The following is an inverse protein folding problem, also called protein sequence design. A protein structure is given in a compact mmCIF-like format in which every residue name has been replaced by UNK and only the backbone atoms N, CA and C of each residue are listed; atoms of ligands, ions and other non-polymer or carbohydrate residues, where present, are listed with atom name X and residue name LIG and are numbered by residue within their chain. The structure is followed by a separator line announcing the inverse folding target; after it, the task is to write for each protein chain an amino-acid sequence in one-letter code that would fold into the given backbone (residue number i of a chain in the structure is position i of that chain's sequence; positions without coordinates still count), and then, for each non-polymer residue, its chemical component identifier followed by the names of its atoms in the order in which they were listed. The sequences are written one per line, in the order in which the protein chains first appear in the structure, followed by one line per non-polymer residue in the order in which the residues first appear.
data_IF_778184440461
#
_entry.id   IF_778184440461
#
_cell.length_a   1.000
_cell.length_b   1.000
_cell.length_c   1.000
_cell.angle_alpha   90.00
_cell.angle_beta   90.00
_cell.angle_gamma   90.00
#
_symmetry.space_group_name_H-M   'P 1'
#
loop_
_entity.id
_entity.type
_entity.pdbx_description
1 polymer ?
#
# COMPACT_ATOMS: atom_id res chain seq x y z
N UNK A 1 15.98 3.88 -5.78
CA UNK A 1 15.80 2.44 -5.76
C UNK A 1 15.74 2.34 -7.79
N UNK A 2 15.76 3.49 -8.48
CA UNK A 2 15.46 3.58 -9.83
C UNK A 2 16.84 3.43 -10.58
N UNK A 3 18.05 3.21 -9.30
CA UNK A 3 19.56 3.31 -9.82
C UNK A 3 19.81 1.82 -10.47
N UNK A 4 20.02 2.05 -11.89
CA UNK A 4 20.68 0.64 -12.29
C UNK A 4 21.62 -0.35 -11.64
N UNK A 5 22.23 0.09 -10.81
CA UNK A 5 23.36 -0.68 -9.98
C UNK A 5 22.95 -0.24 -8.11
N UNK A 6 21.31 -0.60 -8.49
CA UNK A 6 20.81 -0.50 -7.10
C UNK A 6 21.17 -2.41 -6.29
N UNK A 7 21.35 -2.02 -5.05
CA UNK A 7 21.45 -3.38 -4.50
C UNK A 7 20.54 -3.36 -3.75
N UNK A 8 19.66 -4.57 -3.47
CA UNK A 8 18.59 -4.69 -2.32
C UNK A 8 19.28 -5.84 -0.89
N UNK A 9 19.37 -5.55 0.56
CA UNK A 9 19.24 -5.86 1.24
C UNK A 9 18.17 -7.47 1.18
N UNK A 10 18.64 -8.35 1.45
CA UNK A 10 17.92 -9.59 1.60
C UNK A 10 17.82 -10.49 0.02
N UNK A 11 18.31 -9.38 -1.15
CA UNK A 11 18.28 -10.08 -2.18
C UNK A 11 19.78 -10.07 -3.07
N UNK A 12 20.45 -8.87 -2.52
CA UNK A 12 21.83 -8.83 -3.79
C UNK A 12 22.62 -9.13 -2.17
N UNK A 13 23.00 -9.47 -1.05
CA UNK A 13 23.04 -9.34 0.12
C UNK A 13 22.48 -9.40 1.47
N UNK A 14 23.15 -9.55 2.21
CA UNK A 14 22.39 -10.59 3.20
C UNK A 14 21.62 -9.54 4.39
N UNK A 15 20.35 -9.69 4.13
CA UNK A 15 19.11 -8.93 5.10
C UNK A 15 19.06 -8.99 6.53
N UNK A 16 17.86 -8.89 6.86
CA UNK A 16 17.54 -8.17 8.49
C UNK A 16 16.87 -9.69 9.18
N UNK A 17 17.02 -10.55 8.81
CA UNK A 17 16.94 -11.93 9.70
C UNK A 17 17.66 -12.13 10.27
N UNK A 18 18.63 -11.30 11.29
CA UNK A 18 19.56 -11.48 12.67
C UNK A 18 19.71 -10.44 12.96
N UNK A 19 20.78 -10.89 14.13
CA UNK A 19 20.24 -10.04 14.91
C UNK A 19 21.48 -8.23 14.64
N UNK A 20 22.45 -8.84 13.26
CA UNK A 20 23.33 -7.45 13.64
C UNK A 20 22.80 -7.63 12.35
N UNK A 21 22.91 -6.43 11.32
CA UNK A 21 23.31 -6.32 10.34
C UNK A 21 24.24 -4.92 9.62
N UNK A 22 25.13 -5.30 8.15
CA UNK A 22 25.79 -3.79 7.73
C UNK A 22 24.78 -3.76 6.77
N UNK A 23 24.64 -2.29 7.03
CA UNK A 23 23.79 -1.31 5.43
C UNK A 23 24.64 0.16 5.60
N UNK A 24 24.55 0.72 4.22
CA UNK A 24 25.33 1.55 3.73
C UNK A 24 24.73 2.63 4.54
N UNK A 25 25.59 3.77 4.72
CA UNK A 25 25.01 5.02 5.71
C UNK A 25 23.68 5.77 4.76
N UNK A 26 23.99 5.79 3.55
CA UNK A 26 23.13 6.13 2.31
C UNK A 26 21.74 5.49 2.45
N UNK A 27 21.91 4.59 3.02
CA UNK A 27 20.69 4.25 3.35
C UNK A 27 19.70 3.74 4.20
N UNK A 28 20.23 4.72 5.69
CA UNK A 28 19.87 4.36 6.73
C UNK A 28 18.90 5.86 6.91
N UNK A 29 17.15 5.37 7.60
CA UNK A 29 16.60 6.77 8.01
C UNK A 29 16.52 6.75 8.95
N UNK A 30 16.61 7.68 9.61
CA UNK A 30 15.63 7.93 11.38
C UNK A 30 14.57 7.82 11.69
N UNK A 31 14.09 6.47 12.62
CA UNK A 31 13.16 6.19 13.17
C UNK A 31 13.04 7.39 14.53
N UNK A 32 11.45 8.05 14.33
CA UNK A 32 11.38 8.62 15.57
C UNK A 32 11.25 7.92 16.79
N UNK A 33 12.10 8.50 18.41
CA UNK A 33 12.04 7.67 19.50
C UNK A 33 10.72 7.52 20.25
N UNK A 34 9.36 7.59 19.44
CA UNK A 34 8.25 7.69 20.20
C UNK A 34 7.85 6.19 19.51
N UNK A 35 8.49 6.48 18.43
CA UNK A 35 7.38 4.73 17.45
C UNK A 35 8.28 3.60 18.09
N UNK A 36 7.56 2.77 18.26
CA UNK A 36 7.59 1.71 18.89
C UNK A 36 8.70 0.59 17.10
N UNK A 37 9.85 -0.23 17.66
CA UNK A 37 10.33 -0.49 16.19
C UNK A 37 9.87 -1.69 15.72
N UNK A 38 8.98 -2.68 16.40
CA UNK A 38 8.20 -3.31 15.41
C UNK A 38 6.92 -2.71 14.90
N UNK A 39 6.40 -1.45 15.10
CA UNK A 39 5.68 -0.57 14.39
C UNK A 39 6.17 0.14 13.27
N UNK A 40 7.51 0.47 14.00
CA UNK A 40 8.41 0.95 12.88
C UNK A 40 8.85 0.77 11.57
N UNK A 41 8.88 -1.10 11.87
CA UNK A 41 9.70 -1.59 10.36
C UNK A 41 8.67 -1.90 9.22
N UNK A 42 7.68 -2.10 9.88
CA UNK A 42 7.07 -2.16 7.86
C UNK A 42 6.22 -0.76 7.25
N UNK A 43 6.56 0.33 8.06
CA UNK A 43 6.29 1.38 7.38
C UNK A 43 7.56 1.76 6.99
N UNK A 44 8.89 1.31 6.60
CA UNK A 44 9.95 1.47 6.05
C UNK A 44 9.86 0.62 4.82
N UNK A 45 8.62 -0.10 4.59
CA UNK A 45 8.17 -0.87 3.45
C UNK A 45 7.04 -0.77 2.84
N UNK A 46 6.28 -1.18 3.60
CA UNK A 46 4.59 -0.66 2.85
C UNK A 46 4.23 1.05 3.50
N UNK A 47 4.79 1.04 4.39
CA UNK A 47 4.02 2.36 4.82
C UNK A 47 4.87 3.58 3.57
N UNK A 48 5.81 3.00 3.30
CA UNK A 48 6.99 4.25 2.34
C UNK A 48 6.06 4.08 1.12
N UNK A 49 5.67 2.75 0.47
CA UNK A 49 5.09 2.69 -0.68
C UNK A 49 3.93 3.56 -0.50
N UNK A 50 3.39 3.15 0.27
CA UNK A 50 1.82 3.75 -0.12
C UNK A 50 1.62 5.05 0.35
N UNK A 51 2.61 5.47 1.42
CA UNK A 51 2.67 7.13 1.79
C UNK A 51 3.07 7.46 0.55
N UNK A 52 4.35 7.46 -0.03
CA UNK A 52 4.68 8.12 -0.50
C UNK A 52 4.21 7.81 -2.27
N UNK A 53 3.59 7.03 -2.72
CA UNK A 53 2.58 6.81 -3.91
C UNK A 53 1.46 7.69 -4.01
N UNK A 54 0.31 7.78 -3.14
CA UNK A 54 -0.74 8.61 -2.45
C UNK A 54 -0.03 9.91 -2.89
N UNK A 55 1.03 10.50 -2.03
CA UNK A 55 1.62 11.69 -1.57
C UNK A 55 1.65 12.41 -3.36
N UNK A 56 2.58 11.71 -4.28
CA UNK A 56 2.84 12.03 -5.40
C UNK A 56 1.84 11.39 -6.64
N UNK A 57 0.64 11.16 -6.21
CA UNK A 57 -0.13 10.86 -6.92
C UNK A 57 -1.39 12.11 -7.92
N UNK A 58 -0.86 12.99 -7.46
CA UNK A 58 -1.72 14.46 -8.04
C UNK A 58 -3.30 14.52 -7.21
N UNK A 59 -3.56 13.56 -6.66
CA UNK A 59 -4.83 13.54 -5.73
C UNK A 59 -4.92 14.97 -5.02
N UNK A 60 -6.30 15.58 -4.45
CA UNK A 60 -6.16 16.92 -3.71
C UNK A 60 -6.72 16.47 -2.44
N UNK A 61 -6.90 17.25 -1.41
CA UNK A 61 -8.54 16.79 -0.24
C UNK A 61 -9.49 17.00 -0.89
N UNK A 62 -10.55 15.85 -0.48
CA UNK A 62 -11.61 15.76 -1.02
C UNK A 62 -11.89 14.87 -2.41
N UNK A 63 -11.00 14.62 -3.35
CA UNK A 63 -10.93 13.85 -4.05
C UNK A 63 -11.26 12.50 -3.74
N UNK A 64 -12.27 11.72 -4.31
CA UNK A 64 -12.75 10.18 -4.41
C UNK A 64 -11.33 9.52 -4.78
N UNK A 65 -10.89 8.44 -3.68
CA UNK A 65 -9.27 7.80 -3.66
C UNK A 65 -9.55 6.35 -3.36
N UNK A 66 -9.16 5.38 -4.17
CA UNK A 66 -9.79 4.14 -3.93
C UNK A 66 -8.84 3.40 -3.64
N UNK A 67 -8.93 2.31 -3.05
CA UNK A 67 -7.51 1.53 -1.81
C UNK A 67 -7.94 -0.06 -2.27
N UNK A 68 -7.43 -0.34 -3.63
CA UNK A 68 -7.86 -1.75 -3.75
C UNK A 68 -6.83 -3.04 -3.05
N UNK A 69 -7.72 -3.82 -2.27
CA UNK A 69 -6.77 -4.88 -1.38
C UNK A 69 -6.87 -4.18 -0.02
N UNK A 70 -7.56 -5.13 1.08
CA UNK A 70 -6.72 -4.47 2.62
C UNK A 70 -6.32 -5.67 3.48
N UNK A 71 -5.08 -5.44 2.89
CA UNK A 71 -4.34 -6.83 3.53
C UNK A 71 -2.88 -5.16 3.93
N UNK A 72 -1.34 -5.99 3.61
CA UNK A 72 0.12 -5.12 4.49
C UNK A 72 0.08 -3.90 3.70
N UNK A 73 -0.47 -3.49 2.28
CA UNK A 73 -0.15 -2.48 1.72
C UNK A 73 -1.84 -1.15 2.17
N UNK A 74 -2.51 -1.91 1.88
CA UNK A 74 -3.81 -1.47 1.91
C UNK A 74 -4.10 -1.01 2.84
N UNK A 75 -3.65 -1.57 3.99
CA UNK A 75 -4.50 -1.34 5.79
C UNK A 75 -4.01 0.01 5.95
N UNK A 76 -2.56 0.05 5.49
CA UNK A 76 -1.92 1.59 5.36
C UNK A 76 -2.05 2.18 4.52
N UNK A 77 -2.51 2.07 3.45
CA UNK A 77 -2.89 2.96 2.14
C UNK A 77 -4.56 3.94 2.35
N UNK A 78 -5.35 2.79 3.47
CA UNK A 78 -6.80 3.57 3.40
C UNK A 78 -6.52 4.49 4.51
N UNK A 79 -5.40 4.10 5.79
CA UNK A 79 -5.33 5.55 6.81
C UNK A 79 -4.14 6.38 6.29
N UNK A 80 -3.49 6.24 5.11
CA UNK A 80 -2.65 7.45 4.45
C UNK A 80 -3.46 8.62 3.61
N UNK A 81 -4.35 7.90 2.96
CA UNK A 81 -5.29 8.16 2.28
C UNK A 81 -6.11 9.24 2.79
N UNK A 82 -7.15 8.68 4.30
CA UNK A 82 -7.67 9.56 5.22
C UNK A 82 -6.92 10.82 5.77
N UNK A 83 -5.72 10.38 6.05
CA UNK A 83 -4.95 11.05 6.76
C UNK A 83 -4.54 12.36 5.58
N UNK A 84 -4.46 12.63 4.35
CA UNK A 84 -4.02 13.08 3.68
C UNK A 84 -5.56 13.93 2.83
N UNK A 85 -6.66 13.80 3.88
CA UNK A 85 -7.76 14.42 3.59
C UNK A 85 -8.64 13.60 2.42
N UNK A 86 -8.84 12.74 1.51
CA UNK A 86 -9.15 12.19 0.46
C UNK A 86 -10.37 11.71 1.13
N UNK A 87 -11.26 11.38 0.11
CA UNK A 87 -12.64 10.75 0.01
C UNK A 87 -11.79 9.25 0.22
N UNK A 88 -11.92 8.11 0.38
CA UNK A 88 -11.55 6.85 0.49
C UNK A 88 -12.93 5.69 0.39
N UNK A 89 -12.49 4.70 -0.71
CA UNK A 89 -12.89 3.95 -1.04
C UNK A 89 -12.33 2.65 -1.20
N UNK A 90 -12.69 1.84 0.07
CA UNK A 90 -11.49 0.68 0.16
C UNK A 90 -12.66 -0.83 -0.99
N UNK A 91 -11.67 -0.75 -1.20
CA UNK A 91 -12.30 -1.87 -2.52
C UNK A 91 -11.25 -3.46 -1.59
N UNK A 92 -12.50 -4.41 -1.07
CA UNK A 92 -12.25 -5.79 -0.43
C UNK A 92 -12.74 -6.55 -1.23
N UNK A 93 -12.76 -8.10 -1.10
CA UNK A 93 -13.66 -9.13 -1.13
C UNK A 93 -14.31 -9.48 0.08
N UNK A 94 -15.53 -9.75 -0.04
CA UNK A 94 -16.51 -10.50 1.01
C UNK A 94 -16.84 -9.19 1.96
N UNK A 95 -17.99 -9.53 2.49
CA UNK A 95 -18.09 -8.22 3.85
C UNK A 95 -17.51 -8.43 4.90
N UNK A 96 -16.56 -9.47 5.35
CA UNK A 96 -15.92 -8.95 6.84
C UNK A 96 -14.96 -7.89 7.05
N UNK A 97 -14.16 -7.64 5.46
CA UNK A 97 -13.82 -6.62 5.62
C UNK A 97 -13.74 -5.01 5.68
N UNK A 98 -15.22 -4.92 5.45
CA UNK A 98 -16.12 -3.37 6.18
C UNK A 98 -15.55 -2.89 6.90
N UNK A 99 -16.06 -4.04 7.71
CA UNK A 99 -15.92 -2.94 9.51
C UNK A 99 -14.53 -2.46 9.82
N UNK A 100 -13.66 -3.30 9.44
CA UNK A 100 -12.37 -3.05 9.78
C UNK A 100 -11.56 -1.69 8.54
N UNK A 101 -12.35 -1.95 7.87
CA UNK A 101 -11.85 -0.67 5.80
C UNK A 101 -12.50 0.59 7.01
N UNK A 102 -13.75 0.76 7.39
CA UNK A 102 -14.06 1.97 8.40
C UNK A 102 -13.56 2.56 9.36
N UNK A 103 -12.91 1.58 10.46
CA UNK A 103 -12.14 1.79 11.48
C UNK A 103 -10.54 2.39 11.25
N UNK A 104 -10.64 2.23 9.73
CA UNK A 104 -8.76 2.57 9.59
C UNK A 104 -9.01 3.96 8.52
N UNK A 105 -10.43 4.42 8.40
CA UNK A 105 -10.70 5.62 7.96
C UNK A 105 -11.59 5.99 6.40
N UNK A 106 -11.73 4.37 5.83
CA UNK A 106 -12.79 4.13 4.76
C UNK A 106 -13.66 4.90 4.66
N UNK A 107 -14.28 5.70 4.33
CA UNK A 107 -15.70 6.44 3.70
C UNK A 107 -16.91 5.53 3.07
N UNK A 108 -15.81 4.39 2.22
CA UNK A 108 -17.28 3.71 1.67
C UNK A 108 -16.22 2.39 1.72
N UNK A 109 -17.10 1.34 1.75
CA UNK A 109 -16.52 0.13 1.32
C UNK A 109 -17.23 -0.82 0.48
N UNK A 110 -16.90 -0.91 -0.48
CA UNK A 110 -16.83 -1.83 -2.15
C UNK A 110 -16.37 -3.70 -1.50
N UNK A 111 -17.52 -4.50 -1.45
CA UNK A 111 -17.25 -5.49 -1.93
C UNK A 111 -17.42 -6.02 -3.39
N UNK A 112 -16.16 -6.21 -3.97
CA UNK A 112 -15.87 -6.41 -5.07
C UNK A 112 -16.41 -7.97 -5.59
N UNK A 113 -16.79 -8.79 -4.44
CA UNK A 113 -17.15 -10.39 -4.76
C UNK A 113 -18.75 -10.09 -5.17
N UNK A 114 -19.34 -9.23 -4.36
CA UNK A 114 -20.95 -9.47 -4.44
C UNK A 114 -21.36 -7.99 -5.46
N UNK A 115 -20.40 -7.09 -5.95
CA UNK A 115 -20.59 -5.70 -7.00
C UNK A 115 -19.10 -5.34 -8.10
N UNK A 116 -19.60 -4.72 -9.29
CA UNK A 116 -19.22 -3.98 -9.83
C UNK A 116 -18.49 -2.93 -9.19
N UNK A 117 -16.83 -3.11 -8.81
CA UNK A 117 -16.69 -2.16 -7.82
C UNK A 117 -16.31 -0.63 -8.96
N UNK A 118 -15.66 -1.08 -9.96
CA UNK A 118 -15.84 0.10 -11.17
C UNK A 118 -16.89 0.81 -11.77
N UNK A 119 -17.78 0.38 -11.84
CA UNK A 119 -19.59 0.53 -12.01
C UNK A 119 -19.39 1.55 -10.16
N UNK A 120 -19.97 1.09 -9.26
CA UNK A 120 -19.51 1.61 -7.76
C UNK A 120 -19.15 2.99 -7.61
N UNK A 121 -17.49 2.94 -8.14
CA UNK A 121 -16.87 3.78 -7.99
C UNK A 121 -17.17 5.25 -9.12
N UNK A 122 -18.37 4.79 -10.08
CA UNK A 122 -18.51 5.42 -11.31
C UNK A 122 -19.55 6.26 -10.42
N UNK A 123 -20.40 6.05 -9.49
CA UNK A 123 -21.96 6.91 -9.29
C UNK A 123 -21.29 8.01 -8.38
N UNK A 124 -20.39 8.26 -8.39
CA UNK A 124 -19.59 9.18 -7.70
C UNK A 124 -18.21 9.89 -8.76
N UNK A 125 -18.54 9.57 -9.65
CA UNK A 125 -17.87 10.73 -10.69
C UNK A 125 -16.93 9.58 -11.13
N UNK A 126 -16.44 9.01 -10.41
CA UNK A 126 -15.28 7.77 -10.89
C UNK A 126 -14.13 8.02 -9.81
N UNK A 127 -12.86 7.61 -9.61
CA UNK A 127 -11.70 7.91 -8.28
C UNK A 127 -10.97 8.40 -9.73
N UNK A 128 -10.31 9.57 -8.63
CA UNK A 128 -9.05 10.51 -8.99
C UNK A 128 -7.83 9.48 -8.68
N UNK A 129 -7.72 8.78 -8.15
CA UNK A 129 -6.61 7.81 -8.27
C UNK A 129 -7.43 6.41 -7.74
N UNK A 130 -6.56 5.39 -7.91
CA UNK A 130 -6.77 4.00 -7.19
C UNK A 130 -5.47 3.11 -7.40
N UNK A 131 -5.10 3.27 -5.92
CA UNK A 131 -4.27 2.34 -5.54
C UNK A 131 -4.34 1.07 -5.59
N UNK A 132 -3.54 0.95 -6.47
CA UNK A 132 -3.73 -1.16 -6.52
C UNK A 132 -2.86 -2.23 -5.65
N UNK A 133 -3.17 -2.44 -4.57
CA UNK A 133 -2.24 -3.19 -3.45
C UNK A 133 -2.74 -4.93 -4.19
N UNK A 134 -3.75 -5.22 -4.58
CA UNK A 134 -3.78 -6.90 -4.73
C UNK A 134 -3.10 -7.14 -5.93
N UNK A 135 -2.48 -8.31 -5.49
CA UNK A 135 -1.49 -9.20 -6.41
C UNK A 135 -2.30 -10.21 -8.00
N UNK A 136 -3.03 -9.32 -8.57
CA UNK A 136 -3.95 -9.63 -9.48
C UNK A 136 -3.92 -8.81 -10.85
N UNK A 137 -3.31 -8.84 -11.50
CA UNK A 137 -3.58 -8.03 -12.84
C UNK A 137 -4.82 -8.10 -13.38
N UNK A 138 -5.64 -9.06 -13.46
CA UNK A 138 -6.55 -8.81 -13.65
C UNK A 138 -7.94 -7.99 -13.02
N UNK A 139 -8.12 -8.52 -11.76
CA UNK A 139 -8.58 -7.02 -10.68
C UNK A 139 -8.06 -5.89 -11.15
N UNK A 140 -7.08 -5.33 -11.28
CA UNK A 140 -6.51 -4.03 -11.56
C UNK A 140 -7.22 -3.54 -13.07
N UNK A 141 -7.30 -4.49 -13.80
CA UNK A 141 -7.63 -4.16 -15.68
C UNK A 141 -9.18 -4.16 -15.17
N UNK A 142 -10.22 -4.12 -14.56
CA UNK A 142 -11.43 -3.95 -13.90
C UNK A 142 -11.46 -2.84 -13.65
N UNK A 143 -10.27 -2.45 -12.76
CA UNK A 143 -10.61 -0.87 -11.91
C UNK A 143 -10.42 0.32 -13.40
N UNK A 144 -9.67 -0.06 -14.28
CA UNK A 144 -9.43 1.48 -15.21
C UNK A 144 -10.93 2.14 -15.28
N UNK A 145 -12.06 1.07 -15.71
CA UNK A 145 -13.14 1.62 -15.89
C UNK A 145 -13.76 2.62 -15.08
N UNK A 146 -13.23 2.47 -13.89
CA UNK A 146 -13.57 2.96 -12.81
C UNK A 146 -13.01 4.42 -11.92
N UNK A 147 -12.08 4.79 -12.97
CA UNK A 147 -11.32 5.91 -12.94
C UNK A 147 -12.28 7.18 -13.28
N UNK A 148 -12.06 8.15 -12.61
CA UNK A 148 -13.02 9.70 -13.46
C UNK A 148 -11.76 10.27 -14.12
N UNK A 149 -12.46 11.19 -15.02
CA UNK A 149 -11.39 12.05 -15.96
C UNK A 149 -10.21 12.34 -15.41
N UNK A 150 -8.83 12.61 -15.85
CA UNK A 150 -7.33 12.38 -15.37
C UNK A 150 -7.38 11.34 -14.44
N UNK A 151 -8.00 10.29 -14.12
CA UNK A 151 -7.69 9.55 -13.14
C UNK A 151 -6.54 8.37 -13.61
N UNK A 152 -5.67 8.35 -12.20
CA UNK A 152 -4.74 7.74 -12.23
C UNK A 152 -4.89 6.39 -11.82
N UNK A 153 -4.74 4.58 -12.38
CA UNK A 153 -4.52 3.39 -11.58
C UNK A 153 -3.01 3.43 -11.42
N UNK A 154 -2.42 3.49 -9.71
CA UNK A 154 -1.66 3.48 -9.27
C UNK A 154 -0.85 1.99 -8.82
N UNK A 155 -0.55 1.67 -9.34
CA UNK A 155 0.14 0.07 -9.42
C UNK A 155 1.25 -0.12 -8.42
N UNK A 156 1.16 -0.36 -7.13
CA UNK A 156 2.07 -0.83 -6.02
C UNK A 156 2.03 -2.46 -5.76
N UNK A 157 1.18 -3.19 -5.98
CA UNK A 157 1.33 -4.60 -6.02
C UNK A 157 1.95 -4.89 -6.82
N UNK A 158 2.39 -6.45 -6.86
CA UNK A 158 3.12 -7.15 -8.07
C UNK A 158 2.65 -8.17 -8.34
N UNK A 159 1.55 -8.30 -9.27
CA UNK A 159 0.75 -9.10 -10.11
C UNK A 159 1.76 -10.03 -10.92
N UNK A 160 1.70 -11.64 -10.92
CA UNK A 160 2.17 -12.29 -11.56
C UNK A 160 1.37 -12.46 -13.33
N UNK A 161 0.08 -11.86 -13.42
CA UNK A 161 -0.92 -12.00 -14.49
C UNK A 161 -0.45 -10.23 -15.12
N UNK A 162 -0.83 -10.08 -15.92
CA UNK A 162 -0.56 -8.70 -17.01
C UNK A 162 -1.74 -7.95 -16.62
N UNK A 163 -1.74 -6.77 -16.38
CA UNK A 163 -2.56 -5.56 -16.41
C UNK A 163 -3.04 -5.48 -17.98
N UNK A 164 -4.54 -5.53 -18.49
CA UNK A 164 -5.05 -5.90 -19.95
C UNK A 164 -5.69 -4.50 -20.28
N UNK A 165 -5.58 -3.93 -20.73
CA UNK A 165 -6.29 -2.47 -21.06
C UNK A 165 -6.34 -2.21 -22.72
N UNK A 166 -7.57 -1.45 -23.14
CA UNK A 166 -7.87 -1.41 -24.39
C UNK A 166 -7.32 0.51 -24.18
N UNK A 167 -6.96 0.77 -25.57
CA UNK A 167 -6.31 1.89 -25.81
C UNK A 167 -7.45 3.08 -25.78
N UNK A 168 -8.92 3.03 -26.39
CA UNK A 168 -10.08 3.35 -25.74
C UNK A 168 -10.15 3.60 -23.85
N UNK A 169 -9.99 2.86 -23.17
CA UNK A 169 -9.99 3.26 -21.50
C UNK A 169 -9.17 4.37 -21.57
N UNK A 170 -8.04 4.13 -22.01
CA UNK A 170 -7.23 5.62 -21.60
C UNK A 170 -7.38 6.56 -22.03
N UNK A 171 -7.69 6.24 -23.60
CA UNK A 171 -7.84 7.45 -24.19
C UNK A 171 -9.04 8.74 -23.76
N UNK A 172 -10.20 7.86 -23.85
CA UNK A 172 -11.38 8.09 -23.19
C UNK A 172 -11.17 8.58 -21.50
N UNK A 173 -11.37 9.93 -21.01
CA UNK A 173 -10.84 10.87 -19.88
C UNK A 173 -9.30 10.90 -19.65
N UNK A 174 -8.42 10.73 -20.46
CA UNK A 174 -7.38 10.81 -19.91
C UNK A 174 -6.73 10.24 -19.17
N UNK A 175 -7.53 8.89 -18.47
CA UNK A 175 -6.53 8.31 -18.11
C UNK A 175 -5.35 7.35 -17.50
N UNK A 176 -4.82 7.30 -16.86
CA UNK A 176 -3.38 6.63 -16.62
C UNK A 176 -3.20 5.01 -15.92
N UNK A 177 -2.05 4.78 -16.18
CA UNK A 177 -1.30 3.64 -15.37
C UNK A 177 0.01 4.13 -15.01
N UNK A 178 0.28 3.74 -13.50
CA UNK A 178 1.51 4.20 -13.24
C UNK A 178 2.02 2.96 -12.14
N UNK A 179 3.21 2.82 -12.64
CA UNK A 179 3.60 1.74 -11.30
C UNK A 179 4.65 3.06 -10.31
N UNK A 180 4.44 2.19 -8.97
CA UNK A 180 5.26 3.09 -7.99
C UNK A 180 6.38 1.94 -6.92
N UNK A 181 7.79 2.30 -7.22
CA UNK A 181 7.97 1.72 -6.30
C UNK A 181 8.58 2.58 -4.87
N UNK A 182 8.01 2.34 -3.31
CA UNK A 182 8.69 2.46 -2.41
C UNK A 182 8.97 4.19 -2.26
N UNK A 183 10.44 4.73 -2.25
CA UNK A 183 11.14 5.41 -2.17
C UNK A 183 12.70 5.62 -1.56
N UNK A 184 13.29 6.99 -1.60
CA UNK A 184 14.73 7.26 -0.58
C UNK A 184 14.19 6.75 0.99
N UNK A 185 15.66 6.99 1.72
CA UNK A 185 15.66 7.10 2.77
C UNK A 185 14.83 8.53 3.38
N UNK A 186 15.09 9.61 3.14
CA UNK A 186 14.16 10.77 2.88
C UNK A 186 13.24 10.52 3.36
N UNK A 187 12.26 9.71 1.82
CA UNK A 187 11.21 9.64 1.91
C UNK A 187 10.32 8.61 3.14
N UNK A 188 11.48 7.29 3.68
CA UNK A 188 10.94 6.82 4.64
C UNK A 188 10.75 8.03 5.98
N UNK A 189 11.92 8.84 6.12
CA UNK A 189 11.83 9.85 7.31
C UNK A 189 10.60 10.23 7.72
N UNK A 190 9.87 11.08 6.49
CA UNK A 190 8.60 11.40 5.92
C UNK A 190 7.78 10.58 6.23
N UNK A 191 7.32 9.29 5.77
CA UNK A 191 6.50 8.78 6.12
C UNK A 191 6.59 8.63 8.02
N UNK A 192 7.75 7.99 8.14
CA UNK A 192 7.69 7.71 9.57
C UNK A 192 7.68 9.11 10.41
N UNK A 193 7.30 10.17 9.97
CA UNK A 193 7.31 11.17 10.57
C UNK A 193 5.84 11.75 10.77
N UNK A 194 5.47 11.52 9.31
CA UNK A 194 3.96 11.58 9.40
C UNK A 194 3.11 10.81 9.87
N UNK A 195 3.41 9.39 10.17
CA UNK A 195 2.52 7.89 11.02
C UNK A 195 2.60 8.79 12.30
N UNK A 196 3.95 9.12 12.85
CA UNK A 196 3.94 9.57 14.25
C UNK A 196 3.07 10.97 14.37
N UNK A 197 3.17 12.08 13.73
CA UNK A 197 2.27 13.17 13.98
C UNK A 197 0.53 12.41 13.59
N UNK A 198 0.22 11.81 12.54
CA UNK A 198 -1.26 11.79 12.48
C UNK A 198 -1.45 10.52 13.20
N UNK A 199 -1.16 9.46 14.02
CA UNK A 199 -1.38 8.32 14.48
C UNK A 199 -1.72 6.94 13.12
N UNK A 200 -0.86 7.33 12.07
CA UNK A 200 -1.08 6.21 11.41
C UNK A 200 -0.27 4.76 11.57
N UNK A 201 -0.79 3.21 11.76
CA UNK A 201 -0.01 2.41 12.34
C UNK A 201 -0.15 1.09 11.70
N UNK A 202 0.64 0.33 11.47
CA UNK A 202 0.49 -0.95 11.11
C UNK A 202 -0.03 -1.73 12.22
N UNK A 203 -0.69 -2.63 11.57
CA UNK A 203 -1.32 -3.62 12.35
C UNK A 203 -0.19 -4.99 12.17
N UNK A 204 0.23 -5.47 13.44
CA UNK A 204 1.42 -6.26 13.13
C UNK A 204 1.53 -7.77 13.96
N UNK A 205 2.22 -8.82 13.59
CA UNK A 205 2.00 -9.74 15.02
C UNK A 205 3.71 -10.12 14.89
N UNK A 206 3.67 -10.16 16.10
CA UNK A 206 5.15 -10.25 16.57
C UNK A 206 5.63 -11.47 17.15
N UNK A 207 6.57 -11.51 16.01
CA UNK A 207 7.22 -13.05 16.51
C UNK A 207 8.92 -12.69 17.29
N UNK A 208 9.33 -14.03 18.07
CA UNK A 208 10.55 -13.32 18.55
C UNK A 208 11.58 -14.07 17.21
N UNK A 209 13.14 -13.37 16.85
CA UNK A 209 13.98 -14.19 15.78
C UNK A 209 14.20 -15.55 15.69
N UNK A 210 14.25 -15.90 17.23
CA UNK A 210 14.52 -17.84 17.08
C UNK A 210 13.27 -18.44 16.62
N UNK A 211 12.13 -17.21 16.25
CA UNK A 211 11.09 -18.28 15.48
C UNK A 211 10.63 -17.72 14.19
N UNK A 212 11.65 -17.32 13.30
CA UNK A 212 11.71 -16.45 12.11
C UNK A 212 11.17 -17.30 11.36
N UNK A 213 11.53 -19.00 11.15
CA UNK A 213 10.39 -19.70 10.13
C UNK A 213 8.93 -20.10 10.70
N UNK A 214 8.42 -20.11 11.82
CA UNK A 214 7.38 -19.46 12.56
C UNK A 214 6.26 -18.03 11.58
N UNK A 215 7.07 -17.19 11.81
CA UNK A 215 6.57 -16.04 11.13
C UNK A 215 6.73 -16.09 10.08
N UNK A 216 7.57 -16.61 9.19
CA UNK A 216 7.45 -16.59 7.78
C UNK A 216 6.44 -17.72 7.53
N UNK A 217 6.04 -18.65 8.36
CA UNK A 217 4.82 -19.82 7.80
C UNK A 217 3.74 -18.90 7.65
N UNK A 218 3.55 -18.35 9.01
CA UNK A 218 2.58 -17.42 9.07
C UNK A 218 2.21 -16.43 8.01
N UNK A 219 3.29 -15.80 7.56
CA UNK A 219 3.50 -15.10 6.45
C UNK A 219 2.75 -15.63 5.21
N UNK A 220 3.32 -16.49 4.61
CA UNK A 220 2.83 -17.56 3.68
C UNK A 220 1.42 -17.97 3.50
N UNK A 221 0.80 -18.12 4.63
CA UNK A 221 -0.57 -18.88 5.12
C UNK A 221 -1.14 -17.43 3.84
N UNK A 222 -1.21 -16.60 4.11
CA UNK A 222 -2.11 -15.28 3.80
C UNK A 222 -3.05 -15.15 5.00
N UNK A 223 -2.68 -15.69 6.33
CA UNK A 223 -3.83 -15.42 7.39
C UNK A 223 -2.89 -14.35 8.32
N UNK A 224 -1.82 -13.58 7.84
CA UNK A 224 -1.53 -12.62 8.96
C UNK A 224 -2.57 -11.49 8.87
N UNK A 225 -2.74 -10.24 10.07
CA UNK A 225 -3.00 -9.64 10.21
C UNK A 225 -2.34 -7.95 10.80
N UNK A 226 -1.25 -7.50 10.07
CA UNK A 226 -1.42 -7.93 8.24
C UNK A 226 0.32 -8.46 8.27
N UNK A 227 0.90 -7.57 9.10
CA UNK A 227 2.11 -7.59 9.04
C UNK A 227 3.41 -8.50 9.69
N UNK A 228 3.94 -9.55 9.68
CA UNK A 228 4.85 -10.40 10.53
C UNK A 228 5.94 -9.59 11.22
N UNK A 229 6.47 -8.67 12.08
CA UNK A 229 7.50 -8.55 12.42
C UNK A 229 8.42 -9.84 13.20
N UNK A 230 9.38 -9.60 12.89
CA UNK A 230 10.34 -10.25 13.73
C UNK A 230 11.24 -9.15 15.45
N UNK A 231 11.39 -9.68 16.35
CA UNK A 231 11.69 -9.11 17.12
C UNK A 231 12.97 -9.82 17.71
N UNK A 232 13.73 -9.09 18.10
CA UNK A 232 14.75 -9.30 19.01
C UNK A 232 14.59 -9.44 20.91
#
# INVERSE_FOLDING_TARGET
MNCANAQVSGVSYDGGYQEFMVAPLQALARVPESLDAAEAAPLMCAGITTFNALRHSGALPSDLVGIQGIGGLGHLGIQFAHKFGYRVAAIGRGPDNATLAKKLGADLYIDSAATDAAAELQKFGGARVILATAPSGKSMSALVSGLGSNGTLLVVGVPMDPIEVTASQLIFGTKRIQGWLAGIPTDSEDTLRFAEMTGVRPMVEKYPLVKAAEGYARMMSGKAEFRVVLTM
#
